data_IF_893906988467
#
_entry.id   IF_893906988467
#
_cell.length_a   1.000
_cell.length_b   1.000
_cell.length_c   1.000
_cell.angle_alpha   90.00
_cell.angle_beta   90.00
_cell.angle_gamma   90.00
#
_symmetry.space_group_name_H-M   'P 1'
#
loop_
_entity.id
_entity.type
_entity.pdbx_description
1 polymer ?
#
# COMPACT_ATOMS: atom_id res chain seq x y z
N UNK A 1 -2.94 -3.33 -15.52
CA UNK A 1 -2.49 -2.86 -14.32
C UNK A 1 -2.45 -3.42 -13.09
N UNK A 2 -1.96 -4.61 -12.70
CA UNK A 2 -2.03 -5.47 -11.69
C UNK A 2 -1.64 -4.61 -10.42
N UNK A 3 -2.22 -5.10 -9.16
CA UNK A 3 -1.05 -5.16 -7.64
C UNK A 3 -0.93 -6.25 -7.63
N UNK A 4 -0.24 -6.43 -6.99
CA UNK A 4 0.84 -7.60 -7.02
C UNK A 4 0.73 -7.96 -4.81
N UNK A 5 0.15 -8.40 -4.45
CA UNK A 5 0.31 -9.04 -3.07
C UNK A 5 1.32 -10.16 -2.62
N UNK A 6 2.10 -9.54 -1.59
CA UNK A 6 2.90 -10.66 -1.37
C UNK A 6 3.01 -10.63 0.21
N UNK A 7 2.72 -12.28 0.36
CA UNK A 7 2.52 -12.17 1.91
C UNK A 7 4.18 -12.84 2.67
N UNK A 8 5.06 -12.87 3.72
CA UNK A 8 6.19 -12.89 4.09
C UNK A 8 5.90 -13.70 4.96
N UNK A 9 5.90 -14.89 5.51
CA UNK A 9 5.84 -15.43 7.35
C UNK A 9 4.74 -15.55 7.86
N UNK A 10 3.62 -15.18 6.69
CA UNK A 10 1.82 -15.48 7.17
C UNK A 10 1.15 -16.17 5.80
N UNK A 11 -0.14 -16.74 6.45
CA UNK A 11 -0.93 -17.08 5.20
C UNK A 11 -1.51 -16.02 4.53
N UNK A 12 -2.17 -16.28 3.53
CA UNK A 12 -2.45 -14.81 2.57
C UNK A 12 -3.98 -14.96 2.82
N UNK A 13 -4.61 -13.90 2.83
CA UNK A 13 -5.65 -13.12 3.59
C UNK A 13 -6.58 -12.64 2.93
N UNK A 14 -7.38 -13.17 2.33
CA UNK A 14 -8.52 -12.79 1.36
C UNK A 14 -9.23 -11.18 1.37
N UNK A 15 -9.11 -10.99 2.72
CA UNK A 15 -9.61 -9.67 3.38
C UNK A 15 -8.43 -8.76 3.21
N UNK A 16 -7.02 -9.01 3.14
CA UNK A 16 -5.97 -8.06 2.74
C UNK A 16 -6.25 -7.88 1.68
N UNK A 17 -6.30 -9.41 0.34
CA UNK A 17 -6.53 -8.85 -0.91
C UNK A 17 -7.34 -7.83 -1.21
N UNK A 18 -8.62 -8.03 -1.04
CA UNK A 18 -9.75 -7.33 -0.95
C UNK A 18 -9.23 -5.90 -0.57
N UNK A 19 -9.03 -5.98 0.22
CA UNK A 19 -9.05 -4.29 0.51
C UNK A 19 -7.32 -3.43 -0.14
N UNK A 20 -6.67 -4.15 -0.38
CA UNK A 20 -5.69 -3.74 -1.40
C UNK A 20 -5.92 -3.08 -2.51
N UNK A 21 -7.08 -4.19 -3.08
CA UNK A 21 -7.98 -3.99 -4.78
C UNK A 21 -9.02 -2.92 -4.29
N UNK A 22 -9.69 -2.61 -3.27
CA UNK A 22 -10.37 -1.30 -3.23
C UNK A 22 -9.75 -0.44 -3.39
N UNK A 23 -8.65 -0.22 -2.56
CA UNK A 23 -7.70 0.75 -1.82
C UNK A 23 -6.91 1.48 -3.09
N UNK A 24 -6.58 0.33 -4.09
CA UNK A 24 -5.61 0.97 -5.46
C UNK A 24 -6.95 0.99 -6.69
N UNK A 25 -8.00 0.85 -6.42
CA UNK A 25 -8.83 1.31 -7.30
C UNK A 25 -9.17 3.09 -7.07
N UNK A 26 -9.57 3.05 -5.66
CA UNK A 26 -9.88 4.47 -5.05
C UNK A 26 -8.49 5.49 -5.85
N UNK A 27 -7.52 4.75 -5.05
CA UNK A 27 -6.01 5.32 -5.77
C UNK A 27 -5.71 6.14 -7.75
N UNK A 28 -6.46 4.67 -8.02
CA UNK A 28 -6.43 4.60 -9.67
C UNK A 28 -7.81 6.05 -9.88
N UNK A 29 -8.46 6.69 -9.33
CA UNK A 29 -9.97 7.49 -9.48
C UNK A 29 -8.75 8.74 -8.93
N UNK A 30 -8.06 9.10 -8.13
CA UNK A 30 -7.38 9.92 -7.99
C UNK A 30 -5.95 10.22 -8.94
N UNK A 31 -5.14 9.98 -9.04
CA UNK A 31 -3.97 9.30 -10.28
C UNK A 31 -4.29 8.31 -10.93
N UNK A 32 -4.28 8.51 -12.76
CA UNK A 32 -4.71 7.45 -13.34
C UNK A 32 -3.44 6.98 -13.48
N UNK A 33 -2.26 7.45 -13.45
CA UNK A 33 -0.51 7.33 -14.00
C UNK A 33 -0.20 6.76 -12.72
N UNK A 34 -0.35 6.00 -11.63
CA UNK A 34 -0.26 4.47 -11.18
C UNK A 34 -0.03 3.62 -11.30
N UNK A 35 1.63 3.09 -11.31
CA UNK A 35 2.02 1.64 -11.80
C UNK A 35 2.81 0.95 -11.04
N UNK A 36 3.27 -0.58 -11.22
CA UNK A 36 3.82 -1.12 -10.45
C UNK A 36 3.29 -1.16 -9.19
N UNK A 37 2.15 -1.16 -8.53
CA UNK A 37 1.75 -1.23 -7.43
C UNK A 37 2.19 -2.58 -6.95
N UNK A 38 3.28 -2.69 -5.80
CA UNK A 38 3.64 -4.14 -5.09
C UNK A 38 3.62 -3.79 -3.78
N UNK A 39 2.49 -4.91 -2.72
CA UNK A 39 2.23 -4.87 -1.43
C UNK A 39 2.83 -5.91 -0.94
N UNK A 40 3.80 -5.87 -0.32
CA UNK A 40 4.64 -7.22 0.88
C UNK A 40 3.94 -6.92 2.07
N UNK A 41 3.54 -7.99 2.40
CA UNK A 41 3.10 -7.88 3.88
C UNK A 41 4.00 -9.14 4.77
N UNK A 42 4.64 -8.61 5.88
CA UNK A 42 5.79 -9.24 6.67
C UNK A 42 5.08 -9.32 7.82
N UNK A 43 4.88 -10.80 8.49
CA UNK A 43 5.10 -10.89 10.14
C UNK A 43 6.33 -11.21 10.70
N UNK A 44 6.52 -9.68 11.50
CA UNK A 44 7.85 -9.78 12.22
C UNK A 44 7.29 -11.03 13.66
N UNK A 45 8.32 -12.06 13.90
CA UNK A 45 8.45 -12.61 15.27
C UNK A 45 7.56 -13.92 15.24
N UNK A 46 7.32 -14.81 16.23
CA UNK A 46 6.99 -15.79 16.37
C UNK A 46 5.11 -15.56 16.50
N UNK A 47 4.50 -16.57 15.49
CA UNK A 47 3.28 -16.43 14.85
C UNK A 47 2.10 -16.11 15.58
N UNK A 48 2.42 -16.05 17.35
CA UNK A 48 2.04 -15.66 18.38
C UNK A 48 2.06 -14.61 18.72
N UNK A 49 3.08 -13.59 18.83
CA UNK A 49 3.42 -12.12 19.30
C UNK A 49 4.13 -11.80 18.34
N UNK A 50 3.75 -10.73 17.29
CA UNK A 50 4.34 -10.77 16.23
C UNK A 50 3.77 -9.17 15.61
N UNK A 51 4.43 -8.24 15.19
CA UNK A 51 4.03 -6.83 14.46
C UNK A 51 4.09 -7.24 12.95
N UNK A 52 2.60 -6.33 12.58
CA UNK A 52 2.39 -6.91 11.15
C UNK A 52 3.40 -5.44 10.12
N UNK A 53 4.40 -5.65 9.51
CA UNK A 53 5.03 -4.63 8.67
C UNK A 53 4.13 -5.08 7.01
N UNK A 54 3.32 -3.59 6.65
CA UNK A 54 3.71 -3.31 5.32
C UNK A 54 4.17 -2.37 4.85
N UNK A 55 4.29 -2.85 3.79
CA UNK A 55 5.26 -2.29 2.51
C UNK A 55 4.67 -2.05 1.53
N UNK A 56 4.37 -1.08 1.23
CA UNK A 56 3.93 -0.53 -0.41
C UNK A 56 5.11 0.16 -1.26
N UNK A 57 5.22 -0.39 -2.28
CA UNK A 57 6.13 0.15 -3.66
C UNK A 57 5.24 0.17 -4.37
N UNK A 58 5.05 1.55 -4.97
CA UNK A 58 4.44 2.07 -6.26
C UNK A 58 5.12 3.11 -6.87
N UNK A 59 4.77 3.40 -8.06
CA UNK A 59 4.87 4.49 -9.29
C UNK A 59 3.83 5.62 -9.56
N UNK A 60 4.41 6.90 -9.09
CA UNK A 60 2.83 7.62 -8.86
C UNK A 60 3.46 9.18 -9.55
N UNK A 61 3.10 9.48 -10.86
CA UNK A 61 3.33 10.08 -11.93
C UNK A 61 5.02 10.14 -12.49
N UNK A 62 5.37 9.14 -12.10
CA UNK A 62 6.63 8.79 -12.60
C UNK A 62 7.56 8.93 -11.08
N UNK A 63 7.07 9.08 -10.39
CA UNK A 63 8.44 9.01 -8.98
C UNK A 63 7.57 7.57 -8.20
N UNK A 64 8.94 7.22 -7.37
CA UNK A 64 8.91 6.11 -6.80
C UNK A 64 8.15 6.43 -5.55
N UNK A 65 7.12 5.78 -5.08
CA UNK A 65 6.50 6.22 -3.79
C UNK A 65 6.57 4.92 -3.03
N UNK A 66 7.71 5.22 -1.88
CA UNK A 66 8.22 3.75 -1.09
C UNK A 66 6.84 4.28 0.04
N UNK A 67 6.60 3.12 0.86
CA UNK A 67 5.93 3.44 2.21
C UNK A 67 6.16 1.72 2.72
N UNK A 68 6.29 2.44 4.26
CA UNK A 68 6.43 0.94 5.08
C UNK A 68 5.77 1.36 6.66
N UNK A 69 4.68 0.41 6.76
CA UNK A 69 4.02 1.01 8.08
C UNK A 69 3.95 -0.49 8.90
N UNK A 70 4.29 -0.32 10.46
CA UNK A 70 4.43 -1.65 10.90
C UNK A 70 3.35 -1.42 12.33
N UNK A 71 2.42 -2.64 12.56
CA UNK A 71 1.09 -2.14 13.60
C UNK A 71 1.21 -3.93 14.11
N UNK A 72 0.47 -3.78 15.36
CA UNK A 72 -0.27 -5.04 15.74
C UNK A 72 -0.78 -6.04 15.03
N UNK A 73 -2.39 -4.98 14.02
CA UNK A 73 -2.75 -5.35 13.67
C UNK A 73 -2.61 -4.98 11.94
N UNK A 74 -2.26 -5.86 11.05
CA UNK A 74 -2.44 -5.91 9.31
C UNK A 74 -3.27 -4.88 8.85
N UNK A 75 -4.70 -4.99 9.03
CA UNK A 75 -5.23 -4.07 8.57
C UNK A 75 -5.16 -2.80 8.82
N UNK A 76 -4.84 -2.46 10.17
CA UNK A 76 -4.58 -0.98 10.65
C UNK A 76 -2.92 -0.64 9.68
N UNK A 77 -2.08 -1.28 10.28
CA UNK A 77 -0.76 -0.90 9.37
C UNK A 77 -0.82 -0.94 7.70
N UNK A 78 -2.05 -1.79 6.96
CA UNK A 78 -2.13 -1.63 5.79
C UNK A 78 -3.42 -0.45 5.57
N UNK A 79 -4.18 0.14 6.34
CA UNK A 79 -4.93 1.49 6.27
C UNK A 79 -3.92 3.08 6.37
N UNK A 80 -2.88 2.76 7.28
CA UNK A 80 -1.99 3.54 7.47
C UNK A 80 -0.96 4.21 6.24
N UNK A 81 -0.62 2.65 6.21
CA UNK A 81 0.42 3.05 4.73
C UNK A 81 -0.31 3.59 3.38
N UNK A 82 -1.51 2.94 3.32
CA UNK A 82 -2.66 4.02 1.97
C UNK A 82 -2.43 4.45 2.06
N UNK A 83 -3.34 5.10 3.52
CA UNK A 83 -3.49 6.95 3.69
C UNK A 83 -2.15 7.13 3.53
N UNK A 84 -0.98 6.94 3.73
CA UNK A 84 0.02 7.68 3.49
C UNK A 84 0.90 8.12 1.90
N UNK A 85 0.44 6.71 1.33
CA UNK A 85 0.84 6.43 -0.45
C UNK A 85 -0.55 7.77 -0.79
N UNK A 86 -1.92 7.80 -0.43
CA UNK A 86 -2.96 8.32 -0.96
C UNK A 86 -2.63 9.90 -0.59
N UNK A 87 -2.08 10.41 0.41
CA UNK A 87 -1.32 11.61 0.39
C UNK A 87 -0.68 12.30 -0.63
N UNK A 88 1.17 11.25 -0.21
CA UNK A 88 1.69 11.71 -1.28
C UNK A 88 1.63 11.65 -3.25
N UNK A 89 0.69 10.98 -3.24
CA UNK A 89 -0.17 10.89 -4.54
C UNK A 89 -0.70 12.35 -4.80
N UNK A 90 -1.45 12.39 -3.91
CA UNK A 90 -2.60 13.50 -3.84
C UNK A 90 -1.65 14.67 -4.25
N UNK A 91 -0.78 14.94 -3.19
CA UNK A 91 0.74 16.17 -3.45
C UNK A 91 0.83 16.49 -4.51
N UNK A 92 1.06 15.24 -5.18
CA UNK A 92 1.76 15.49 -6.23
C UNK A 92 1.10 15.83 -7.65
N UNK A 93 -0.03 15.22 -7.53
CA UNK A 93 -0.67 15.13 -8.68
C UNK A 93 -1.99 16.71 -8.68
N UNK A 94 -1.65 17.49 -7.17
CA UNK A 94 -2.13 18.90 -6.84
C UNK A 94 -0.96 19.65 -7.81
N UNK A 95 -0.04 19.42 -7.15
CA UNK A 95 1.48 20.25 -7.40
C UNK A 95 1.03 20.27 -9.11
N UNK A 96 1.26 19.11 -9.82
CA UNK A 96 1.23 19.38 -11.36
C UNK A 96 0.00 19.99 -11.62
N UNK A 97 -0.85 20.13 -10.95
CA UNK A 97 -2.46 20.85 -11.50
C UNK A 97 -2.06 22.07 -11.67
N UNK A 98 -1.13 22.78 -10.42
CA UNK A 98 -1.11 24.08 -10.63
C UNK A 98 0.00 24.83 -11.40
N UNK A 99 0.61 24.21 -12.39
CA UNK A 99 1.55 24.03 -13.15
C UNK A 99 1.72 24.17 -14.31
#
# INVERSE_FOLDING_TARGET
MTVQTVFHGINRSAAVETAVAEKWEALKRFDQQLTDCKVTVTQEGHQTIGAFTVRIDLMASGHPVIVNRTNMDVMAALNEAFDTVRRSVKEEADKRRQH
#
